data_IF_074785953401
#
_entry.id   IF_074785953401
#
_cell.length_a   1.000
_cell.length_b   1.000
_cell.length_c   1.000
_cell.angle_alpha   90.00
_cell.angle_beta   90.00
_cell.angle_gamma   90.00
#
_symmetry.space_group_name_H-M   'P 1'
#
loop_
_entity.id
_entity.type
_entity.pdbx_description
1 polymer ?
#
# COMPACT_ATOMS: atom_id res chain seq x y z
N UNK A 1 -2.63 36.71 22.41
CA UNK A 1 -3.23 35.96 21.67
C UNK A 1 -2.94 35.27 20.49
N UNK A 2 -1.70 34.80 20.28
CA UNK A 2 -1.69 34.12 19.27
C UNK A 2 -2.22 32.89 18.37
N UNK A 3 -3.21 33.68 17.06
CA UNK A 3 -3.95 32.44 16.55
C UNK A 3 -3.15 31.81 15.76
N UNK A 4 -2.69 30.94 16.38
CA UNK A 4 -2.27 29.48 15.32
C UNK A 4 -2.81 28.77 14.55
N UNK A 5 -3.13 29.84 13.05
CA UNK A 5 -3.99 29.16 12.34
C UNK A 5 -3.02 28.29 11.37
N UNK A 6 -2.41 27.44 11.43
CA UNK A 6 -1.83 26.29 11.19
C UNK A 6 -2.86 25.46 9.68
N UNK A 7 -3.04 26.08 8.60
CA UNK A 7 -3.93 25.01 7.74
C UNK A 7 -3.67 23.41 7.73
N UNK A 8 -4.40 22.98 8.24
CA UNK A 8 -4.15 21.40 8.65
C UNK A 8 -4.62 20.80 7.30
N UNK A 9 -4.65 21.51 6.45
CA UNK A 9 -4.72 21.35 4.77
C UNK A 9 -3.05 21.17 4.34
N UNK A 10 -2.36 20.77 4.62
CA UNK A 10 -1.05 20.67 4.22
C UNK A 10 -0.43 19.38 3.68
N UNK A 11 0.44 19.17 2.65
CA UNK A 11 0.60 18.12 2.05
C UNK A 11 0.94 17.05 3.05
N UNK A 12 2.08 17.77 3.93
CA UNK A 12 2.58 17.25 5.33
C UNK A 12 2.09 16.41 6.59
N UNK A 13 0.34 17.36 6.36
CA UNK A 13 -0.17 16.42 7.34
C UNK A 13 -0.98 15.28 7.16
N UNK A 14 -1.45 15.35 5.21
CA UNK A 14 -1.80 14.76 5.03
C UNK A 14 -1.79 13.14 4.52
N UNK A 15 -0.30 13.07 4.80
CA UNK A 15 0.73 11.79 4.84
C UNK A 15 0.76 10.56 5.85
N UNK A 16 0.32 11.50 7.18
CA UNK A 16 -0.49 11.08 8.48
C UNK A 16 -1.45 10.04 8.36
N UNK A 17 -2.47 10.30 7.62
CA UNK A 17 -3.74 9.97 7.74
C UNK A 17 -3.69 8.25 7.32
N UNK A 18 -4.41 7.82 8.18
CA UNK A 18 -4.64 6.40 7.78
C UNK A 18 -4.71 5.86 6.41
N UNK A 19 -3.69 4.97 5.86
CA UNK A 19 -4.01 4.41 4.54
C UNK A 19 -5.09 3.22 4.59
N UNK A 20 -6.09 3.07 5.66
CA UNK A 20 -7.08 2.18 5.37
C UNK A 20 -7.86 1.50 4.44
N UNK A 21 -8.19 2.35 3.48
CA UNK A 21 -9.24 2.69 2.72
C UNK A 21 -8.73 2.24 1.19
N UNK A 22 -7.24 2.20 0.92
CA UNK A 22 -6.49 1.74 -0.25
C UNK A 22 -6.31 0.12 -0.41
N UNK A 23 -5.77 -0.46 0.99
CA UNK A 23 -5.39 -1.86 1.33
C UNK A 23 -5.94 -2.40 0.60
N UNK A 24 -7.04 -2.70 0.46
CA UNK A 24 -7.45 -4.24 -0.03
C UNK A 24 -7.11 -3.70 -1.68
N UNK A 25 -7.16 -2.60 -2.70
CA UNK A 25 -6.66 -2.67 -3.87
C UNK A 25 -5.28 -3.65 -3.47
N UNK A 26 -4.48 -2.96 -2.76
CA UNK A 26 -2.84 -3.00 -2.66
C UNK A 26 -2.70 -4.43 -2.43
N UNK A 27 -3.79 -5.55 -2.14
CA UNK A 27 -3.71 -6.95 -1.79
C UNK A 27 -4.02 -7.79 -3.22
N UNK A 28 -4.53 -6.73 -3.80
CA UNK A 28 -5.49 -7.47 -5.21
C UNK A 28 -3.90 -7.36 -6.10
N UNK A 29 -3.53 -6.18 -6.19
CA UNK A 29 -1.98 -5.94 -6.88
C UNK A 29 -0.55 -6.80 -6.74
N UNK A 30 -0.91 -7.07 -5.37
CA UNK A 30 0.04 -8.55 -4.99
C UNK A 30 -0.45 -9.57 -5.19
N UNK A 31 -1.62 -10.11 -5.38
CA UNK A 31 -2.12 -11.20 -5.89
C UNK A 31 -2.03 -11.32 -7.12
N UNK A 32 -2.05 -10.62 -7.87
CA UNK A 32 -1.19 -9.97 -9.32
C UNK A 32 0.00 -10.38 -9.31
N UNK A 33 0.72 -10.22 -8.62
CA UNK A 33 2.04 -10.46 -8.64
C UNK A 33 3.18 -9.46 -8.97
N UNK A 34 2.56 -8.45 -8.57
CA UNK A 34 2.83 -6.58 -8.42
C UNK A 34 3.87 -6.71 -7.50
N UNK A 35 4.98 -6.81 -7.71
CA UNK A 35 5.91 -5.60 -6.54
C UNK A 35 5.70 -4.56 -5.85
N UNK A 36 6.07 -3.82 -4.70
CA UNK A 36 5.71 -2.84 -4.25
C UNK A 36 6.00 -1.64 -4.96
N UNK A 37 7.42 -1.35 -5.79
CA UNK A 37 6.90 -0.25 -6.50
C UNK A 37 6.45 -0.15 -7.62
N UNK A 38 5.80 -1.39 -8.48
CA UNK A 38 5.19 -1.46 -9.55
C UNK A 38 3.88 -1.63 -9.00
N UNK A 39 3.18 -2.16 -8.05
CA UNK A 39 2.01 -1.90 -7.39
C UNK A 39 2.16 -0.49 -6.90
N UNK A 40 3.41 0.73 -6.54
CA UNK A 40 2.32 2.15 -6.51
C UNK A 40 2.51 2.80 -7.13
N UNK A 41 3.09 2.56 -8.89
CA UNK A 41 3.54 3.30 -10.32
C UNK A 41 2.10 3.21 -10.93
N UNK A 42 1.65 1.54 -10.60
CA UNK A 42 0.08 1.54 -11.01
C UNK A 42 -1.31 1.84 -10.49
N UNK A 43 -1.08 1.93 -9.43
CA UNK A 43 -2.06 2.65 -8.35
C UNK A 43 -1.84 4.42 -8.49
N UNK A 44 -0.85 4.91 -9.06
CA UNK A 44 -0.62 6.24 -9.02
C UNK A 44 -1.05 6.70 -10.57
N UNK A 45 -0.65 5.87 -11.31
CA UNK A 45 -1.38 5.77 -12.87
C UNK A 45 -2.81 5.98 -12.83
N UNK A 46 -3.07 4.58 -11.83
CA UNK A 46 -5.21 4.68 -11.71
C UNK A 46 -5.74 6.06 -11.81
N UNK A 47 -4.83 6.51 -9.79
CA UNK A 47 -5.49 7.86 -9.51
C UNK A 47 -5.36 9.01 -10.90
N UNK A 48 -4.18 9.11 -11.21
CA UNK A 48 -4.39 10.34 -12.55
C UNK A 48 -5.26 9.88 -13.87
N UNK A 49 -5.76 9.01 -13.48
CA UNK A 49 -6.95 8.78 -14.88
C UNK A 49 -8.39 9.13 -14.28
N UNK A 50 -8.24 8.89 -12.70
CA UNK A 50 -9.86 9.41 -12.23
C UNK A 50 -10.59 10.92 -12.64
N UNK A 51 -11.59 11.28 -13.23
CA UNK A 51 -11.82 12.40 -13.86
C UNK A 51 -12.12 13.44 -12.40
N UNK A 52 -12.05 13.25 -10.92
CA UNK A 52 -12.17 14.25 -9.98
C UNK A 52 -10.48 14.22 -9.47
N UNK A 53 -9.32 14.21 -10.39
CA UNK A 53 -7.88 13.67 -9.98
C UNK A 53 -7.72 15.10 -9.35
N UNK A 54 -6.85 15.02 -8.06
CA UNK A 54 -6.34 16.37 -7.50
C UNK A 54 -5.08 16.32 -7.07
N UNK A 55 -3.91 17.11 -7.31
CA UNK A 55 -2.68 16.95 -6.32
C UNK A 55 -2.66 16.49 -5.15
N UNK A 56 -3.54 17.11 -4.32
CA UNK A 56 -3.82 16.79 -2.86
C UNK A 56 -4.25 14.45 -2.28
N UNK A 57 -4.59 14.45 -3.65
CA UNK A 57 -5.01 12.90 -3.78
C UNK A 57 -3.01 12.21 -3.52
N UNK A 58 -2.19 12.77 -4.75
CA UNK A 58 -0.73 12.40 -4.30
C UNK A 58 -0.39 12.43 -2.69
N UNK A 59 -0.76 13.47 -2.19
CA UNK A 59 -0.09 13.55 -0.50
C UNK A 59 -0.99 12.82 -0.18
N UNK A 60 -2.27 12.77 -0.05
CA UNK A 60 -3.44 11.99 0.75
C UNK A 60 -2.90 10.49 0.80
N UNK A 61 -2.28 10.05 2.31
CA UNK A 61 -1.85 8.77 2.06
C UNK A 61 -3.52 8.03 2.62
N UNK A 62 -4.23 8.72 2.42
CA UNK A 62 -5.72 7.28 2.60
C UNK A 62 -5.62 7.06 1.21
N UNK A 63 -5.35 7.67 0.57
CA UNK A 63 -5.79 7.90 -1.07
C UNK A 63 -4.70 7.16 -1.71
N UNK A 64 -3.65 8.01 -1.88
CA UNK A 64 -1.84 7.41 -1.64
C UNK A 64 -1.02 7.15 -0.75
N UNK A 65 -0.97 5.93 -0.37
CA UNK A 65 -0.75 5.57 1.08
C UNK A 65 1.12 5.59 0.38
N UNK A 66 2.17 5.86 1.48
CA UNK A 66 3.81 6.29 1.14
C UNK A 66 4.32 4.52 1.08
N UNK A 67 4.85 4.70 -0.06
CA UNK A 67 6.02 3.47 -0.41
C UNK A 67 6.32 2.64 0.81
N UNK A 68 6.56 3.38 2.15
CA UNK A 68 6.80 2.52 3.40
C UNK A 68 5.54 1.54 3.94
N UNK A 69 4.56 2.24 3.90
CA UNK A 69 3.02 1.82 4.26
C UNK A 69 2.90 0.26 3.07
N UNK A 70 2.77 0.52 2.00
CA UNK A 70 2.72 -0.55 0.92
C UNK A 70 3.85 -1.60 1.15
N UNK A 71 5.04 -1.03 1.64
CA UNK A 71 6.13 -1.67 1.74
C UNK A 71 5.59 -2.76 2.77
N UNK A 72 5.42 -2.42 3.81
CA UNK A 72 4.92 -3.11 5.34
C UNK A 72 3.65 -4.12 5.11
N UNK A 73 2.68 -3.26 4.04
CA UNK A 73 1.13 -4.42 3.46
C UNK A 73 1.98 -5.11 3.01
N UNK A 74 2.90 -5.10 1.78
CA UNK A 74 3.41 -6.53 1.01
C UNK A 74 3.90 -7.65 1.78
N UNK A 75 5.00 -7.26 2.98
CA UNK A 75 5.36 -8.21 3.21
C UNK A 75 4.82 -8.99 4.51
N UNK A 76 3.54 -8.11 5.26
CA UNK A 76 2.75 -9.18 5.63
C UNK A 76 1.79 -10.32 4.49
N UNK A 77 1.10 -9.45 3.77
CA UNK A 77 0.75 -10.37 2.39
C UNK A 77 1.62 -11.33 2.28
N UNK A 78 3.16 -11.15 2.11
CA UNK A 78 3.77 -12.21 1.29
C UNK A 78 3.95 -13.27 2.73
N UNK A 79 4.01 -12.43 3.72
CA UNK A 79 4.09 -13.74 5.48
C UNK A 79 2.94 -15.01 5.21
N UNK A 80 1.95 -13.98 4.70
CA UNK A 80 0.49 -15.10 4.96
C UNK A 80 0.56 -15.93 3.49
N UNK A 81 0.81 -15.82 2.32
CA UNK A 81 0.45 -16.08 0.92
C UNK A 81 1.70 -16.79 1.29
N UNK A 82 2.62 -16.93 0.98
CA UNK A 82 4.12 -17.00 0.55
C UNK A 82 4.90 -17.74 1.13
N UNK A 83 4.76 -17.53 2.36
CA UNK A 83 5.92 -17.92 3.82
C UNK A 83 6.98 -17.02 4.54
N UNK A 84 7.34 -17.50 5.41
CA UNK A 84 9.22 -17.04 5.92
C UNK A 84 10.01 -17.29 4.67
N UNK A 85 10.76 -16.29 4.40
CA UNK A 85 11.60 -16.26 3.67
C UNK A 85 13.28 -17.52 4.05
N UNK A 86 13.08 -17.56 5.56
CA UNK A 86 13.90 -17.97 5.82
C UNK A 86 13.68 -19.35 7.01
N UNK A 87 14.29 -20.20 7.21
CA UNK A 87 14.21 -20.92 8.93
C UNK A 87 12.86 -22.04 8.44
N UNK A 88 12.37 -22.78 9.52
CA UNK A 88 11.60 -23.94 9.03
C UNK A 88 10.07 -24.15 8.39
N UNK A 89 9.88 -22.60 7.94
CA UNK A 89 8.99 -22.35 7.47
C UNK A 89 8.73 -21.98 5.88
N UNK A 90 9.90 -22.01 5.44
CA UNK A 90 10.30 -22.03 3.74
C UNK A 90 9.95 -23.45 3.64
N UNK A 91 9.71 -24.47 3.47
CA UNK A 91 9.93 -25.86 3.27
C UNK A 91 8.02 -26.04 3.12
N UNK A 92 7.49 -25.93 3.77
CA UNK A 92 6.18 -26.17 4.54
C UNK A 92 5.65 -25.45 2.94
N UNK A 93 5.39 -24.35 2.79
CA UNK A 93 4.51 -23.35 1.85
C UNK A 93 4.11 -24.24 0.55
N UNK A 94 5.61 -25.02 0.34
CA UNK A 94 5.94 -25.45 -1.34
C UNK A 94 4.81 -26.75 -1.05
N UNK A 95 4.70 -27.65 0.10
CA UNK A 95 4.26 -28.72 -0.20
C UNK A 95 2.43 -28.64 0.27
N UNK A 96 1.64 -27.74 0.13
CA UNK A 96 0.18 -27.70 -0.03
C UNK A 96 -0.19 -27.17 -1.08
N UNK A 97 0.29 -26.79 -2.33
CA UNK A 97 0.03 -26.97 -3.65
C UNK A 97 0.20 -27.79 -4.53
N UNK A 98 0.66 -28.92 -3.83
CA UNK A 98 0.54 -30.17 -5.01
C UNK A 98 -0.50 -31.06 -4.45
N UNK A 99 -1.83 -31.23 -4.40
CA UNK A 99 -2.85 -31.75 -3.86
C UNK A 99 -3.99 -31.04 -4.54
N UNK A 100 -3.63 -31.23 -6.02
CA UNK A 100 -4.97 -31.33 -7.04
C UNK A 100 -4.88 -33.09 -7.49
#
# INVERSE_FOLDING_TARGET
MDTHNHSLNTAEALKFLPASDCKEKFMDYFSDGMGVAEACKYHEGILQLEEKFTEEHMANSQINPPYRTVLHWHNQWRLQNLGPRTGQGLIEVSNQKGKV
#
